data_IF_020795329713
#
_entry.id   IF_020795329713
#
_cell.length_a   1.000
_cell.length_b   1.000
_cell.length_c   1.000
_cell.angle_alpha   90.00
_cell.angle_beta   90.00
_cell.angle_gamma   90.00
#
_symmetry.space_group_name_H-M   'P 1'
#
loop_
_entity.id
_entity.type
_entity.pdbx_description
1 polymer ?
#
# COMPACT_ATOMS: atom_id res chain seq x y z
N UNK A 1 -7.96 -24.95 -9.83
CA UNK A 1 -9.17 -24.85 -9.16
C UNK A 1 -9.14 -26.40 -8.40
N UNK A 2 -9.07 -27.15 -9.00
CA UNK A 2 -9.01 -28.45 -8.60
C UNK A 2 -8.27 -28.72 -7.23
N UNK A 3 -6.78 -28.17 -7.68
CA UNK A 3 -6.32 -28.18 -6.37
C UNK A 3 -6.63 -27.71 -4.90
N UNK A 4 -7.17 -27.17 -4.83
CA UNK A 4 -8.08 -26.78 -3.52
C UNK A 4 -9.99 -27.40 -3.42
N UNK A 5 -10.05 -28.23 -4.12
CA UNK A 5 -11.72 -29.02 -3.87
C UNK A 5 -11.54 -29.96 -5.04
N UNK A 6 -11.05 -30.98 -4.74
CA UNK A 6 -10.86 -32.18 -5.66
C UNK A 6 -11.84 -32.95 -6.20
N UNK A 7 -13.11 -32.60 -5.24
CA UNK A 7 -14.43 -34.01 -5.35
C UNK A 7 -15.56 -32.52 -5.85
N UNK A 8 -15.42 -31.75 -6.43
CA UNK A 8 -16.41 -30.09 -6.65
C UNK A 8 -16.42 -30.29 -8.06
N UNK A 9 -16.99 -30.75 -8.71
CA UNK A 9 -16.91 -30.51 -10.23
C UNK A 9 -17.44 -29.04 -10.54
N UNK A 10 -18.68 -29.06 -9.72
CA UNK A 10 -19.49 -27.58 -9.78
C UNK A 10 -18.46 -25.96 -9.25
N UNK A 11 -17.69 -26.26 -8.07
CA UNK A 11 -17.19 -25.22 -8.00
C UNK A 11 -15.44 -25.13 -9.20
N UNK A 12 -15.25 -26.42 -9.69
CA UNK A 12 -14.13 -25.94 -10.26
C UNK A 12 -14.37 -25.20 -11.87
N UNK A 13 -15.58 -25.37 -12.28
CA UNK A 13 -16.13 -25.00 -13.26
C UNK A 13 -16.38 -23.15 -13.12
N UNK A 14 -17.14 -22.89 -11.96
CA UNK A 14 -17.71 -21.66 -11.49
C UNK A 14 -15.95 -21.11 -11.59
N UNK A 15 -15.16 -21.42 -10.76
CA UNK A 15 -13.65 -20.87 -10.15
C UNK A 15 -13.12 -20.98 -11.63
N UNK A 16 -13.40 -21.38 -12.55
CA UNK A 16 -12.15 -21.47 -13.78
C UNK A 16 -12.49 -20.06 -14.58
N UNK A 17 -14.31 -19.81 -14.63
CA UNK A 17 -14.33 -18.83 -15.27
C UNK A 17 -14.10 -17.39 -14.17
N UNK A 18 -13.97 -17.31 -13.18
CA UNK A 18 -13.13 -16.29 -12.39
C UNK A 18 -11.76 -16.21 -12.81
N UNK A 19 -11.10 -17.30 -13.06
CA UNK A 19 -9.36 -17.13 -13.65
C UNK A 19 -8.60 -15.84 -13.97
N UNK A 20 -9.27 -15.84 -14.98
CA UNK A 20 -9.14 -14.44 -16.29
C UNK A 20 -9.38 -13.11 -15.35
N UNK A 21 -10.86 -12.92 -14.70
CA UNK A 21 -10.88 -11.83 -14.34
C UNK A 21 -10.19 -11.58 -12.77
N UNK A 22 -9.66 -12.78 -11.86
CA UNK A 22 -8.88 -12.55 -11.15
C UNK A 22 -7.46 -12.08 -11.49
N UNK A 23 -6.88 -12.21 -12.39
CA UNK A 23 -5.64 -11.90 -13.21
C UNK A 23 -5.74 -10.06 -13.74
N UNK A 24 -6.69 -10.01 -14.10
CA UNK A 24 -6.69 -8.60 -14.30
C UNK A 24 -7.09 -7.59 -13.16
N UNK A 25 -7.58 -8.21 -11.95
CA UNK A 25 -7.68 -7.56 -10.56
C UNK A 25 -6.26 -7.73 -9.76
N UNK A 26 -5.31 -8.53 -9.62
CA UNK A 26 -4.17 -8.52 -9.64
C UNK A 26 -3.26 -7.76 -10.03
N UNK A 27 -3.59 -7.17 -11.34
CA UNK A 27 -2.67 -6.68 -12.14
C UNK A 27 -3.27 -5.08 -11.78
N UNK A 28 -4.47 -4.46 -11.34
CA UNK A 28 -4.90 -3.40 -11.18
C UNK A 28 -4.10 -3.24 -9.22
N UNK A 29 -4.88 -4.11 -8.44
CA UNK A 29 -3.74 -4.45 -7.29
C UNK A 29 -2.34 -3.89 -6.93
N UNK A 30 -2.03 -4.31 -7.94
CA UNK A 30 -0.35 -3.73 -7.76
C UNK A 30 -0.34 -2.48 -8.34
N UNK A 31 -0.57 -2.30 -9.36
CA UNK A 31 -0.45 -0.60 -9.81
C UNK A 31 -1.37 0.24 -8.06
N UNK A 32 -2.38 0.30 -7.55
CA UNK A 32 -2.74 0.65 -6.60
C UNK A 32 -1.69 0.44 -5.41
N UNK A 33 -0.76 -0.65 -5.54
CA UNK A 33 0.00 -0.34 -4.14
C UNK A 33 0.87 0.11 -4.27
N UNK A 34 1.52 0.23 -6.00
CA UNK A 34 2.99 1.05 -6.09
C UNK A 34 2.49 2.51 -6.06
N UNK A 35 1.57 3.17 -5.76
CA UNK A 35 0.97 4.14 -5.54
C UNK A 35 0.75 4.47 -3.91
N UNK A 36 0.05 3.50 -3.29
CA UNK A 36 0.21 3.37 -2.15
C UNK A 36 1.46 3.36 -1.11
N UNK A 37 2.51 2.97 -1.70
CA UNK A 37 3.97 3.30 -1.45
C UNK A 37 4.52 4.36 -2.06
N UNK A 38 4.12 5.25 -2.92
CA UNK A 38 4.52 6.75 -3.00
C UNK A 38 4.04 7.15 -2.24
N UNK A 39 2.57 7.31 -1.76
CA UNK A 39 1.93 8.46 -1.03
C UNK A 39 3.11 8.48 0.59
N UNK A 40 2.98 6.75 0.99
CA UNK A 40 3.82 6.43 2.32
C UNK A 40 5.00 6.73 2.13
N UNK A 41 6.17 7.28 0.89
CA UNK A 41 7.19 7.41 0.88
C UNK A 41 7.32 9.68 0.75
N UNK A 42 6.62 10.16 0.55
CA UNK A 42 6.28 11.53 0.66
C UNK A 42 5.76 11.84 2.29
N UNK A 43 5.02 11.20 2.87
CA UNK A 43 4.73 11.07 4.40
C UNK A 43 2.83 11.95 4.00
N UNK A 44 2.62 11.51 2.89
CA UNK A 44 1.15 12.05 3.07
C UNK A 44 -0.11 11.12 3.15
N UNK A 45 0.19 10.41 3.77
CA UNK A 45 -0.59 9.37 4.26
C UNK A 45 -1.82 9.90 4.39
N UNK A 46 -1.58 11.05 5.60
CA UNK A 46 -2.62 11.88 6.45
C UNK A 46 -4.00 12.42 5.56
N UNK A 47 -3.04 12.68 4.09
CA UNK A 47 -4.36 13.04 3.05
C UNK A 47 -5.10 11.95 2.07
N UNK A 48 -4.10 10.89 2.14
CA UNK A 48 -4.94 9.58 1.32
C UNK A 48 -5.91 8.80 2.09
N UNK A 49 -5.89 8.78 3.03
CA UNK A 49 -6.90 8.12 4.27
C UNK A 49 -8.44 8.51 4.09
N UNK A 50 -8.84 9.76 4.30
CA UNK A 50 -10.00 10.02 4.10
C UNK A 50 -10.20 9.72 2.64
N UNK A 51 -9.66 9.96 1.76
CA UNK A 51 -10.00 9.53 0.24
C UNK A 51 -10.24 8.10 -0.14
N UNK A 52 -9.42 7.20 0.72
CA UNK A 52 -9.91 5.66 0.61
C UNK A 52 -11.10 4.84 1.62
N UNK A 53 -11.42 5.75 3.08
CA UNK A 53 -12.60 5.55 3.47
C UNK A 53 -13.69 6.04 2.63
N UNK A 54 -13.63 7.20 2.00
CA UNK A 54 -14.96 7.74 1.37
C UNK A 54 -15.17 6.30 -0.21
N UNK A 55 -14.43 6.64 -1.00
CA UNK A 55 -14.24 5.38 -1.96
C UNK A 55 -14.36 4.04 -1.58
N UNK A 56 -14.35 3.34 -0.48
CA UNK A 56 -14.16 2.41 -0.28
C UNK A 56 -15.65 1.82 0.35
N UNK A 57 -16.03 3.01 1.57
CA UNK A 57 -17.38 2.58 2.64
C UNK A 57 -18.48 3.47 2.12
N UNK A 58 -17.98 4.40 1.23
CA UNK A 58 -19.09 5.00 -0.18
C UNK A 58 -19.31 4.74 -0.77
N UNK A 59 -18.63 4.28 -1.83
CA UNK A 59 -19.33 4.17 -3.11
C UNK A 59 -19.44 2.47 -3.21
N UNK A 60 -17.65 1.48 -3.12
CA UNK A 60 -17.17 0.72 -3.62
C UNK A 60 -18.79 -0.57 -2.37
N UNK A 61 -18.56 0.08 -0.88
CA UNK A 61 -19.64 -1.63 -0.59
C UNK A 61 -20.75 -1.15 -1.15
N UNK A 62 -21.42 -0.16 -1.04
CA UNK A 62 -22.58 -0.01 -1.67
C UNK A 62 -22.98 -0.32 -3.25
N UNK A 63 -22.36 -0.21 -3.81
CA UNK A 63 -21.70 -1.00 -5.23
C UNK A 63 -22.19 -2.28 -5.21
N UNK A 64 -21.22 -2.52 -4.68
CA UNK A 64 -20.91 -4.08 -4.63
C UNK A 64 -21.89 -4.81 -4.41
N UNK A 65 -23.08 -4.11 -2.64
CA UNK A 65 -24.14 -4.71 -2.31
C UNK A 65 -25.06 -4.97 -3.10
N UNK A 66 -25.52 -3.33 -4.20
CA UNK A 66 -26.28 -3.23 -5.21
C UNK A 66 -26.42 -3.96 -6.63
N UNK A 67 -25.12 -4.69 -6.68
CA UNK A 67 -24.93 -5.68 -8.14
C UNK A 67 -24.97 -7.44 -7.72
N UNK A 68 -24.84 -7.17 -6.57
CA UNK A 68 -24.70 -8.71 -5.86
C UNK A 68 -26.59 -8.97 -5.01
N UNK A 69 -27.34 -7.79 -4.19
CA UNK A 69 -28.02 -8.58 -4.04
C UNK A 69 -29.43 -7.45 -4.74
N UNK A 70 -29.55 -6.64 -5.02
CA UNK A 70 -30.67 -5.62 -6.02
C UNK A 70 -30.78 -6.17 -7.31
N UNK A 71 -29.86 -6.64 -8.30
CA UNK A 71 -30.27 -7.11 -9.56
C UNK A 71 -30.56 -8.69 -9.89
N UNK A 72 -30.12 -9.55 -8.79
CA UNK A 72 -30.72 -10.81 -8.08
C UNK A 72 -30.77 -11.43 -7.12
N UNK A 73 -32.48 -11.61 -6.75
CA UNK A 73 -32.61 -12.04 -4.80
C UNK A 73 -32.57 -13.28 -5.05
N UNK A 74 -31.10 -13.82 -5.09
CA UNK A 74 -31.01 -14.98 -4.27
C UNK A 74 -30.97 -16.27 -5.33
N UNK A 75 -30.85 -16.20 -6.72
CA UNK A 75 -30.82 -17.73 -7.17
C UNK A 75 -29.89 -17.22 -8.35
N UNK A 76 -29.09 -18.55 -8.27
CA UNK A 76 -28.15 -18.68 -8.88
C UNK A 76 -28.40 -19.34 -10.28
N UNK A 77 -28.98 -19.12 -11.17
CA UNK A 77 -29.30 -19.22 -12.85
C UNK A 77 -29.27 -18.26 -13.45
N UNK A 78 -28.34 -18.07 -14.00
CA UNK A 78 -28.02 -17.26 -15.35
C UNK A 78 -29.16 -17.18 -16.33
N UNK A 79 -29.87 -17.40 -15.81
CA UNK A 79 -31.18 -17.70 -17.38
C UNK A 79 -32.40 -16.68 -17.47
N UNK A 80 -32.25 -15.57 -16.93
CA UNK A 80 -32.56 -14.25 -17.86
C UNK A 80 -32.13 -13.61 -19.28
N UNK A 81 -33.25 -12.97 -19.88
CA UNK A 81 -33.28 -12.20 -21.22
C UNK A 81 -32.20 -11.21 -20.89
N UNK A 82 -32.23 -10.76 -19.20
CA UNK A 82 -31.57 -9.87 -19.55
C UNK A 82 -30.03 -9.97 -18.64
N UNK A 83 -29.95 -11.30 -18.75
CA UNK A 83 -28.37 -11.97 -18.28
C UNK A 83 -27.15 -12.03 -18.90
N UNK A 84 -26.18 -10.60 -18.18
CA UNK A 84 -25.26 -10.20 -18.83
C UNK A 84 -24.38 -11.42 -17.49
N UNK A 85 -23.20 -11.68 -18.11
CA UNK A 85 -22.58 -12.75 -17.53
C UNK A 85 -21.53 -12.18 -15.93
N UNK A 86 -22.46 -11.67 -15.47
CA UNK A 86 -22.18 -10.80 -13.85
C UNK A 86 -23.07 -11.44 -12.93
N UNK A 87 -23.51 -12.60 -12.87
CA UNK A 87 -24.70 -13.45 -11.96
C UNK A 87 -23.83 -13.73 -10.92
N UNK A 88 -24.29 -14.43 -9.47
CA UNK A 88 -23.90 -15.04 -8.82
C UNK A 88 -22.49 -14.47 -8.05
N UNK A 89 -21.50 -15.54 -7.59
CA UNK A 89 -20.23 -15.04 -7.25
C UNK A 89 -19.45 -14.28 -7.96
N UNK A 90 -19.58 -14.01 -9.51
CA UNK A 90 -18.68 -13.66 -10.34
C UNK A 90 -19.10 -12.00 -10.59
N UNK A 91 -20.62 -11.54 -10.25
CA UNK A 91 -20.79 -10.41 -10.00
C UNK A 91 -20.84 -9.84 -8.73
N UNK A 92 -20.31 -10.43 -7.67
CA UNK A 92 -19.59 -10.09 -6.69
C UNK A 92 -18.32 -9.67 -6.83
N UNK A 93 -17.21 -10.62 -7.48
CA UNK A 93 -16.12 -10.39 -7.82
C UNK A 93 -15.54 -8.77 -8.71
N UNK A 94 -17.15 -9.49 -9.34
CA UNK A 94 -16.73 -8.19 -10.64
C UNK A 94 -17.19 -6.47 -10.04
N UNK A 95 -17.96 -6.33 -9.17
CA UNK A 95 -18.59 -5.32 -8.55
C UNK A 95 -17.15 -4.97 -7.18
N UNK A 96 -16.93 -5.91 -6.86
CA UNK A 96 -14.92 -5.46 -5.76
C UNK A 96 -13.93 -5.24 -6.79
N UNK A 97 -13.89 -5.88 -7.70
CA UNK A 97 -12.86 -5.59 -8.91
C UNK A 97 -13.01 -4.03 -9.44
N UNK A 98 -14.34 -3.49 -9.93
CA UNK A 98 -14.79 -2.11 -9.89
C UNK A 98 -14.40 -1.08 -8.75
N UNK A 99 -14.53 -1.65 -7.56
CA UNK A 99 -14.51 -0.72 -6.70
C UNK A 99 -12.52 0.00 -6.36
N UNK A 100 -11.86 -1.40 -6.43
CA UNK A 100 -10.33 -1.55 -6.87
C UNK A 100 -9.85 -0.84 -7.86
N UNK A 101 -10.60 -0.36 -9.04
CA UNK A 101 -10.19 -0.03 -9.92
C UNK A 101 -10.40 1.53 -10.01
N UNK A 102 -11.63 1.99 -9.15
CA UNK A 102 -12.28 3.48 -8.64
C UNK A 102 -11.07 3.89 -8.10
N UNK A 103 -10.70 2.90 -6.81
CA UNK A 103 -9.57 3.16 -5.80
C UNK A 103 -8.11 3.89 -6.62
N UNK A 104 -7.77 2.73 -7.64
CA UNK A 104 -6.57 2.79 -8.52
C UNK A 104 -6.44 4.23 -8.95
N UNK A 105 -7.53 4.50 -9.98
CA UNK A 105 -7.80 6.08 -10.16
C UNK A 105 -7.65 7.13 -9.54
N UNK A 106 -8.02 7.11 -8.39
CA UNK A 106 -8.41 7.79 -6.82
C UNK A 106 -6.80 8.25 -6.83
N UNK A 107 -6.06 7.24 -6.44
CA UNK A 107 -4.81 7.02 -6.21
C UNK A 107 -3.83 7.55 -7.17
N UNK A 108 -4.23 7.37 -8.56
CA UNK A 108 -3.77 8.01 -9.95
C UNK A 108 -3.36 9.39 -9.83
N UNK A 109 -4.84 9.92 -9.63
CA UNK A 109 -5.26 11.17 -9.37
C UNK A 109 -4.47 12.19 -8.20
N UNK A 110 -5.03 11.44 -7.26
CA UNK A 110 -4.31 11.62 -6.31
C UNK A 110 -2.09 12.35 -6.25
N UNK A 111 -1.61 11.04 -6.84
CA UNK A 111 -0.47 11.25 -6.48
C UNK A 111 0.04 11.79 -8.15
N UNK A 112 -0.47 11.60 -9.34
CA UNK A 112 -0.29 12.89 -10.49
C UNK A 112 -1.10 13.91 -11.09
N UNK A 113 -1.80 14.55 -9.73
CA UNK A 113 -2.60 15.52 -10.25
C UNK A 113 -2.54 16.48 -9.18
N UNK A 114 -2.57 15.89 -7.80
CA UNK A 114 -2.36 16.54 -6.08
C UNK A 114 -1.02 16.25 -5.55
N UNK A 115 -0.06 16.36 -6.18
CA UNK A 115 1.48 16.24 -5.67
C UNK A 115 2.15 16.76 -6.62
N UNK A 116 2.33 18.05 -5.84
CA UNK A 116 3.29 19.02 -6.35
C UNK A 116 4.81 18.29 -6.03
N UNK A 117 5.35 17.82 -6.93
CA UNK A 117 6.79 16.98 -6.96
C UNK A 117 7.62 17.90 -6.87
N UNK A 118 7.75 18.94 -6.81
CA UNK A 118 8.70 20.03 -6.65
C UNK A 118 8.60 20.39 -5.03
N UNK A 119 7.47 20.62 -4.40
CA UNK A 119 7.52 20.69 -3.18
C UNK A 119 8.09 19.58 -2.33
N UNK A 120 7.78 18.51 -2.53
CA UNK A 120 7.89 17.06 -1.84
C UNK A 120 9.19 16.99 -2.18
N UNK A 121 10.28 17.76 -2.96
CA UNK A 121 11.79 17.20 -3.32
C UNK A 121 12.22 18.24 -2.63
N UNK A 122 11.84 19.50 -2.33
CA UNK A 122 12.19 20.47 -1.50
C UNK A 122 11.87 20.14 -0.29
N UNK A 123 10.94 19.55 0.17
CA UNK A 123 11.10 18.88 1.57
C UNK A 123 11.81 17.51 2.21
N UNK A 124 12.14 17.19 0.97
CA UNK A 124 13.03 15.65 1.21
C UNK A 124 14.10 16.13 1.60
N UNK A 125 14.55 17.36 0.70
CA UNK A 125 15.97 17.87 1.27
C UNK A 125 16.00 18.85 2.67
N UNK A 126 14.91 19.28 2.61
CA UNK A 126 15.07 19.57 4.07
C UNK A 126 15.05 18.58 4.98
N UNK A 127 14.90 17.66 4.83
CA UNK A 127 14.60 16.31 5.99
C UNK A 127 16.14 15.90 6.17
N UNK A 128 16.89 15.77 4.95
CA UNK A 128 18.26 15.46 5.04
C UNK A 128 19.57 16.45 5.36
N UNK A 129 19.52 17.97 5.45
CA UNK A 129 20.11 19.22 5.94
C UNK A 129 19.63 19.09 7.43
N UNK A 130 18.29 18.79 8.03
CA UNK A 130 17.87 18.64 9.09
C UNK A 130 18.69 17.46 9.95
N UNK A 131 18.92 16.07 9.04
CA UNK A 131 19.63 15.08 9.44
C UNK A 131 20.94 15.39 9.82
N UNK A 132 21.69 16.18 8.83
CA UNK A 132 23.33 16.27 8.78
C UNK A 132 23.27 17.42 10.09
N UNK A 133 22.53 18.56 10.37
CA UNK A 133 22.57 19.48 11.48
C UNK A 133 22.32 18.73 13.02
N UNK A 134 21.48 17.67 12.49
CA UNK A 134 21.20 17.03 13.66
C UNK A 134 22.19 15.99 14.76
N UNK A 135 23.10 14.89 13.60
CA UNK A 135 24.08 14.34 13.94
C UNK A 135 25.44 15.24 14.21
N UNK A 136 25.41 15.16 15.66
CA UNK A 136 27.21 15.64 15.54
C UNK A 136 28.14 15.58 14.56
N UNK A 137 28.94 15.96 13.87
CA UNK A 137 30.03 15.41 12.76
C UNK A 137 30.59 14.86 14.02
N UNK A 138 31.10 13.19 12.75
CA UNK A 138 31.50 12.14 13.09
C UNK A 138 32.90 12.59 13.50
N UNK A 139 33.69 14.22 13.00
CA UNK A 139 34.68 14.72 13.46
C UNK A 139 34.67 14.82 14.90
N UNK A 140 33.35 15.42 15.57
CA UNK A 140 33.98 16.25 16.62
C UNK A 140 33.37 14.19 18.04
N UNK A 141 33.51 13.67 17.11
CA UNK A 141 33.25 12.11 17.91
C UNK A 141 34.60 11.66 17.84
N UNK A 142 35.45 11.50 16.61
CA UNK A 142 36.70 11.09 16.50
C UNK A 142 37.80 11.94 17.89
N UNK A 143 37.51 13.53 17.40
CA UNK A 143 38.37 14.12 18.14
C UNK A 143 38.26 13.73 20.01
N UNK A 144 36.94 13.83 20.71
CA UNK A 144 36.69 13.35 21.65
C UNK A 144 37.16 12.24 22.10
N UNK A 145 36.94 11.21 21.12
CA UNK A 145 37.54 9.76 21.47
C UNK A 145 39.30 9.51 21.76
N UNK A 146 39.91 10.53 20.87
CA UNK A 146 41.46 10.43 20.83
C UNK A 146 41.86 11.06 22.12
N UNK A 147 41.10 12.45 22.47
CA UNK A 147 41.25 13.10 23.80
C UNK A 147 41.13 12.33 24.87
N UNK A 148 39.74 11.78 25.15
CA UNK A 148 39.52 10.19 26.29
C UNK A 148 40.90 9.66 26.39
N UNK A 149 41.47 9.04 24.61
CA UNK A 149 42.23 8.24 25.33
C UNK A 149 43.49 8.43 25.65
N UNK A 150 44.27 9.79 25.55
CA UNK A 150 45.30 10.68 25.74
C UNK A 150 44.97 11.12 27.14
N UNK A 151 43.88 11.19 28.08
CA UNK A 151 44.07 11.19 29.17
C UNK A 151 44.05 9.80 29.97
N UNK A 152 43.64 8.95 29.19
CA UNK A 152 43.12 7.65 30.35
C UNK A 152 44.90 6.90 29.85
N UNK A 153 45.47 7.43 29.11
CA UNK A 153 47.29 7.02 29.19
C UNK A 153 48.42 7.65 29.82
N UNK A 154 47.53 9.44 30.31
CA UNK A 154 48.95 9.92 31.20
C UNK A 154 48.23 9.76 32.52
N UNK A 155 47.29 9.45 33.18
CA UNK A 155 46.94 8.90 33.99
C UNK A 155 47.15 7.45 34.42
N UNK A 156 47.57 6.42 33.37
CA UNK A 156 48.34 5.28 34.03
C UNK A 156 49.87 5.42 33.99
N UNK A 157 50.45 5.97 33.49
CA UNK A 157 51.94 6.68 33.47
C UNK A 157 52.12 7.29 35.09
N UNK A 158 50.98 8.10 35.51
CA UNK A 158 50.97 9.05 36.90
C UNK A 158 50.99 7.92 37.77
N UNK A 159 50.17 6.55 38.05
CA UNK A 159 50.30 5.45 38.92
C UNK A 159 50.98 4.11 38.94
N UNK A 160 52.10 4.75 37.67
CA UNK A 160 53.50 3.67 37.86
C UNK A 160 54.43 4.27 38.79
N UNK A 161 54.82 5.69 38.37
CA UNK A 161 55.77 6.23 38.99
C UNK A 161 55.58 6.46 40.49
N UNK A 162 54.48 6.62 41.25
CA UNK A 162 54.34 6.13 42.44
C UNK A 162 54.57 4.83 43.34
N UNK A 163 54.88 3.93 42.56
CA UNK A 163 55.29 2.15 43.29
C UNK A 163 56.32 2.67 42.95
#
# INVERSE_FOLDING_TARGET
PSLFAPDQDELIDETSKLIPLLAWYVFGDGVQQAFNGTIKGCGRQAVAIPVVLLAYWGVAVPLAYYLAFIKHPGTSDCDGEDGGFFCGVVGLVTGTTTGTFLHMILYAVLVLCFTNWNKEAQNAQERLERDHKGVPSQQNRGSNFAEACATTSSIAEDETDML
#
